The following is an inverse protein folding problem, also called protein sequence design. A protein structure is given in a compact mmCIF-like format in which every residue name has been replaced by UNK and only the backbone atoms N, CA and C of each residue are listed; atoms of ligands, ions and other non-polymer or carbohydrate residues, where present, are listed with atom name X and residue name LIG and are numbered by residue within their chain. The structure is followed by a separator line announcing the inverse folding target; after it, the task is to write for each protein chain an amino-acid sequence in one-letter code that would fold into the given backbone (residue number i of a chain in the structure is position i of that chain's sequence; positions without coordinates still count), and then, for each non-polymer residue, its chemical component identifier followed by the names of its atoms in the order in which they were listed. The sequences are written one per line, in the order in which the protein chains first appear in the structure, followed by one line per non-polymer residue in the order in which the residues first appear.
data_IF_831901525335
#
_entry.id   IF_831901525335
#
_cell.length_a   1.000
_cell.length_b   1.000
_cell.length_c   1.000
_cell.angle_alpha   90.00
_cell.angle_beta   90.00
_cell.angle_gamma   90.00
#
_symmetry.space_group_name_H-M   'P 1'
#
loop_
_entity.id
_entity.type
_entity.pdbx_description
1 polymer ?
#
# COMPACT_ATOMS: atom_id res chain seq x y z
N UNK A 1 -52.86 -17.14 71.59
CA UNK A 1 -53.11 -18.67 70.99
C UNK A 1 -53.34 -19.00 69.55
N UNK A 2 -52.71 -19.69 69.49
CA UNK A 2 -52.41 -20.20 67.29
C UNK A 2 -51.36 -19.30 66.65
N UNK A 3 -50.83 -20.12 66.31
CA UNK A 3 -49.85 -21.03 65.88
C UNK A 3 -48.56 -21.01 64.94
N UNK A 4 -47.34 -21.84 65.12
CA UNK A 4 -46.53 -21.17 63.89
C UNK A 4 -47.37 -22.22 62.87
N UNK A 5 -46.50 -21.94 61.53
CA UNK A 5 -46.33 -22.68 60.25
C UNK A 5 -45.12 -22.23 59.44
N UNK A 6 -44.26 -23.23 59.72
CA UNK A 6 -43.02 -23.33 58.72
C UNK A 6 -43.61 -24.07 57.95
N UNK A 7 -43.16 -23.83 56.02
CA UNK A 7 -43.23 -24.85 55.45
C UNK A 7 -42.25 -24.55 54.59
N UNK A 8 -40.81 -25.53 54.17
CA UNK A 8 -40.57 -25.83 52.92
C UNK A 8 -40.37 -24.96 51.56
N UNK A 9 -38.75 -24.59 51.39
CA UNK A 9 -38.22 -24.70 50.10
C UNK A 9 -38.30 -26.04 49.44
N UNK A 10 -38.33 -26.54 48.28
CA UNK A 10 -37.89 -27.07 47.57
C UNK A 10 -37.27 -26.60 46.12
N UNK A 11 -35.82 -26.39 45.90
CA UNK A 11 -35.28 -25.72 44.86
C UNK A 11 -36.14 -26.61 43.84
N UNK A 12 -36.15 -25.89 42.01
CA UNK A 12 -36.02 -26.01 41.40
C UNK A 12 -35.25 -24.64 40.73
N UNK A 13 -33.66 -25.45 40.08
CA UNK A 13 -32.59 -24.86 38.96
C UNK A 13 -33.77 -24.64 37.74
N UNK A 14 -33.48 -23.19 37.65
CA UNK A 14 -33.58 -22.77 36.42
C UNK A 14 -32.00 -21.68 35.91
N UNK A 15 -31.46 -22.58 35.30
CA UNK A 15 -30.34 -21.74 34.31
C UNK A 15 -30.77 -21.01 33.33
N UNK A 16 -30.98 -19.44 33.82
CA UNK A 16 -30.56 -18.42 33.51
C UNK A 16 -29.33 -17.84 32.35
N UNK A 17 -28.75 -18.65 31.66
CA UNK A 17 -27.83 -18.35 30.71
C UNK A 17 -28.05 -16.85 29.96
N UNK A 18 -27.89 -15.67 30.15
CA UNK A 18 -27.34 -14.97 28.95
C UNK A 18 -26.39 -13.86 29.47
N UNK A 19 -25.02 -14.10 28.83
CA UNK A 19 -24.02 -12.72 28.36
C UNK A 19 -24.72 -11.04 29.11
N UNK A 20 -23.70 -11.58 30.41
CA UNK A 20 -23.35 -9.80 30.46
C UNK A 20 -22.12 -9.81 29.67
N UNK A 21 -22.43 -8.76 28.78
CA UNK A 21 -21.61 -8.25 28.31
C UNK A 21 -19.87 -8.07 28.51
N UNK A 22 -19.25 -9.21 27.82
CA UNK A 22 -17.99 -8.97 27.66
C UNK A 22 -17.67 -7.95 27.05
N UNK A 23 -16.97 -6.76 27.51
CA UNK A 23 -16.49 -5.35 26.95
C UNK A 23 -15.16 -6.46 25.99
N UNK A 24 -15.97 -6.73 25.15
CA UNK A 24 -14.66 -6.69 23.84
C UNK A 24 -14.35 -5.54 22.93
N UNK A 25 -13.68 -4.40 23.99
CA UNK A 25 -12.86 -3.77 23.42
C UNK A 25 -12.11 -4.37 22.00
N UNK A 26 -12.78 -4.39 20.69
CA UNK A 26 -11.43 -5.24 19.76
C UNK A 26 -10.77 -3.90 19.63
N UNK A 27 -9.49 -3.66 20.37
CA UNK A 27 -8.80 -3.21 19.93
C UNK A 27 -7.86 -3.68 18.84
N UNK A 28 -8.64 -3.89 18.18
CA UNK A 28 -7.82 -4.18 16.48
C UNK A 28 -8.55 -2.52 15.53
N UNK A 29 -7.46 -1.14 16.14
CA UNK A 29 -7.74 -0.46 15.34
C UNK A 29 -6.89 -1.20 14.20
N UNK A 30 -7.38 -2.54 13.05
CA UNK A 30 -7.09 -2.70 11.98
C UNK A 30 -6.05 -1.12 11.08
N UNK A 31 -4.95 -0.79 11.23
CA UNK A 31 -4.44 -0.12 10.64
C UNK A 31 -4.10 -0.36 9.25
N UNK A 32 -5.30 0.18 8.40
CA UNK A 32 -5.26 -0.07 7.19
C UNK A 32 -3.79 0.61 6.85
N UNK A 33 -2.82 -0.33 6.44
CA UNK A 33 -1.71 0.29 6.51
C UNK A 33 -1.47 0.73 4.76
N UNK A 34 -1.02 1.95 4.55
CA UNK A 34 -0.92 2.72 2.83
C UNK A 34 0.09 1.40 2.46
N UNK A 35 -0.67 1.30 0.79
CA UNK A 35 0.09 0.88 0.03
C UNK A 35 0.45 1.72 -1.30
N UNK A 36 1.70 1.52 -0.90
CA UNK A 36 2.21 2.68 -2.25
C UNK A 36 2.66 1.76 -3.57
N UNK A 37 2.68 2.17 -4.69
CA UNK A 37 3.12 1.72 -5.99
C UNK A 37 3.36 3.03 -7.09
N UNK A 38 5.37 2.99 -7.21
CA UNK A 38 5.36 3.84 -8.23
C UNK A 38 6.18 2.97 -9.24
N UNK A 39 4.89 2.96 -10.73
CA UNK A 39 5.08 2.39 -11.81
C UNK A 39 5.64 3.43 -12.95
N UNK A 40 7.06 3.33 -13.56
CA UNK A 40 7.55 4.07 -14.20
C UNK A 40 7.32 3.23 -15.62
N UNK A 41 6.80 3.18 -16.57
CA UNK A 41 6.99 3.03 -18.23
C UNK A 41 7.17 4.04 -19.05
N UNK A 42 7.47 3.67 -20.32
CA UNK A 42 7.96 4.58 -21.23
C UNK A 42 7.07 5.46 -21.65
N UNK A 43 6.17 5.51 -21.45
CA UNK A 43 5.29 6.57 -21.45
C UNK A 43 5.13 7.93 -20.00
N UNK A 44 5.84 7.41 -19.22
CA UNK A 44 5.33 8.68 -18.23
C UNK A 44 6.19 9.99 -18.86
N UNK A 45 5.59 10.77 -18.29
CA UNK A 45 6.13 12.44 -18.79
C UNK A 45 7.31 12.47 -17.68
N UNK A 46 8.02 13.59 -18.00
CA UNK A 46 9.14 14.25 -16.84
C UNK A 46 8.06 14.92 -15.95
N UNK A 47 7.20 15.68 -16.31
CA UNK A 47 5.83 16.34 -15.16
C UNK A 47 5.31 15.14 -13.89
N UNK A 48 4.99 14.11 -14.63
CA UNK A 48 4.40 13.24 -13.96
C UNK A 48 5.71 12.49 -12.87
N UNK A 49 7.05 12.61 -13.27
CA UNK A 49 7.56 11.91 -12.53
C UNK A 49 8.33 12.76 -11.72
N UNK A 50 8.48 13.98 -11.76
CA UNK A 50 8.40 15.29 -10.68
C UNK A 50 7.50 15.42 -9.71
N UNK A 51 6.12 15.15 -10.11
CA UNK A 51 5.05 15.11 -9.18
C UNK A 51 4.80 14.06 -8.48
N UNK A 52 4.96 12.83 -8.92
CA UNK A 52 5.02 11.94 -8.06
C UNK A 52 6.69 11.46 -7.28
N UNK A 53 7.97 12.41 -7.23
CA UNK A 53 8.51 12.64 -6.45
C UNK A 53 8.60 13.48 -5.24
N UNK A 54 7.38 14.16 -5.48
CA UNK A 54 7.28 14.92 -4.75
C UNK A 54 6.18 14.60 -3.52
N UNK A 55 5.21 13.55 -4.30
CA UNK A 55 4.41 12.96 -2.97
C UNK A 55 4.50 11.94 -2.55
N UNK A 56 6.05 11.21 -3.47
CA UNK A 56 6.95 10.09 -2.35
C UNK A 56 7.23 10.58 -1.36
N UNK A 57 7.94 11.70 -1.14
CA UNK A 57 8.76 12.76 0.22
C UNK A 57 8.02 13.04 0.92
N UNK A 58 6.73 13.43 0.75
CA UNK A 58 5.66 13.29 2.33
C UNK A 58 5.16 11.86 3.11
N UNK A 59 5.77 10.77 1.71
CA UNK A 59 5.76 9.52 2.65
C UNK A 59 7.13 9.05 3.26
N UNK A 60 8.03 10.08 3.51
CA UNK A 60 9.73 9.46 3.89
C UNK A 60 9.79 8.62 2.52
N UNK A 61 9.65 8.91 1.14
CA UNK A 61 10.67 7.83 0.24
C UNK A 61 10.75 9.24 -0.80
N UNK A 62 12.47 9.04 -0.54
CA UNK A 62 13.02 9.94 -1.42
C UNK A 62 13.15 9.51 -3.10
N UNK A 63 13.43 10.39 -4.11
CA UNK A 63 13.52 9.40 -5.31
C UNK A 63 14.21 10.49 -6.15
N UNK A 64 15.51 10.44 -6.02
CA UNK A 64 16.44 10.74 -7.13
C UNK A 64 16.73 10.55 -8.30
N UNK A 65 16.92 10.90 -8.76
CA UNK A 65 16.84 10.86 -10.85
C UNK A 65 18.46 11.19 -11.18
N UNK A 66 19.13 10.18 -11.63
CA UNK A 66 20.66 10.54 -11.83
C UNK A 66 20.62 10.79 -13.24
N UNK A 67 19.50 9.91 -14.06
CA UNK A 67 19.47 9.91 -15.78
C UNK A 67 18.26 10.52 -16.04
N UNK A 68 17.92 10.88 -17.17
CA UNK A 68 16.16 10.87 -17.83
C UNK A 68 16.52 10.95 -18.92
N UNK A 69 16.50 10.24 -20.06
CA UNK A 69 16.50 10.37 -21.53
C UNK A 69 15.29 10.36 -21.66
N UNK A 70 14.93 11.01 -22.83
CA UNK A 70 13.99 11.09 -23.05
C UNK A 70 13.88 11.57 -24.86
N UNK A 71 13.16 10.82 -25.55
CA UNK A 71 13.16 11.10 -27.44
C UNK A 71 11.52 10.79 -27.53
N UNK A 72 11.31 11.74 -28.78
CA UNK A 72 10.17 12.05 -28.87
C UNK A 72 8.67 11.90 -28.28
N UNK A 73 8.35 12.26 -26.40
CA UNK A 73 8.10 12.19 -25.70
C UNK A 73 7.82 11.01 -24.87
N UNK A 74 8.87 9.58 -25.26
CA UNK A 74 8.92 8.42 -24.79
C UNK A 74 10.35 8.51 -23.41
N UNK A 75 10.15 7.97 -22.80
CA UNK A 75 11.50 7.34 -21.74
C UNK A 75 12.21 6.41 -22.61
N UNK A 76 13.24 6.94 -22.51
CA UNK A 76 14.27 6.04 -23.46
C UNK A 76 15.28 5.28 -22.33
N UNK A 77 15.70 6.33 -21.33
CA UNK A 77 16.55 5.71 -20.17
C UNK A 77 16.13 6.31 -18.98
N UNK A 78 16.76 5.89 -18.01
CA UNK A 78 16.39 5.89 -16.54
C UNK A 78 17.13 5.72 -15.55
N UNK A 79 17.87 6.21 -14.64
CA UNK A 79 18.55 5.82 -13.58
C UNK A 79 18.21 6.42 -12.44
N UNK A 80 18.08 5.87 -11.31
CA UNK A 80 17.37 6.82 -10.30
C UNK A 80 17.96 6.12 -9.08
N UNK A 81 17.93 6.24 -7.89
CA UNK A 81 18.26 5.92 -6.35
C UNK A 81 16.90 6.29 -5.89
N UNK A 82 16.25 5.55 -5.29
CA UNK A 82 15.06 5.74 -4.26
C UNK A 82 15.48 4.98 -2.70
N UNK A 83 15.39 5.84 -1.63
CA UNK A 83 15.44 6.00 -0.30
C UNK A 83 14.51 5.80 0.35
N UNK A 84 14.03 4.59 1.37
CA UNK A 84 13.09 4.67 2.33
C UNK A 84 13.58 4.58 3.68
N UNK A 85 12.91 5.87 4.57
CA UNK A 85 13.23 6.30 5.66
C UNK A 85 11.99 5.81 6.34
N UNK A 86 12.06 4.29 7.46
CA UNK A 86 11.02 4.30 8.21
C UNK A 86 11.47 4.19 9.69
N UNK A 87 10.58 4.87 10.75
CA UNK A 87 10.73 5.33 11.65
C UNK A 87 11.61 3.91 12.70
N UNK A 88 12.75 4.44 13.17
CA UNK A 88 13.30 3.41 14.28
C UNK A 88 13.96 2.25 13.18
N UNK A 89 14.48 1.85 11.80
CA UNK A 89 14.81 1.38 10.68
C UNK A 89 15.56 1.81 10.14
N UNK A 90 16.71 1.22 9.89
CA UNK A 90 17.89 1.90 8.85
C UNK A 90 17.13 2.13 7.72
N UNK A 91 17.79 3.65 6.92
CA UNK A 91 17.17 3.82 5.51
C UNK A 91 17.97 2.73 4.53
N UNK A 92 16.58 2.27 3.58
CA UNK A 92 16.60 1.51 2.70
C UNK A 92 17.18 1.81 1.12
N UNK A 93 17.78 1.95 0.86
CA UNK A 93 18.56 2.08 -0.59
C UNK A 93 18.40 1.25 -2.02
N UNK A 94 17.82 2.07 -3.25
CA UNK A 94 17.35 0.79 -4.36
C UNK A 94 17.79 2.05 -5.33
N UNK A 95 18.94 0.96 -6.18
CA UNK A 95 19.23 1.53 -7.45
C UNK A 95 18.13 1.48 -8.78
N UNK A 96 17.69 1.78 -9.34
CA UNK A 96 16.81 1.79 -10.57
C UNK A 96 17.62 1.89 -12.04
N UNK A 97 17.95 0.81 -12.73
CA UNK A 97 18.30 1.66 -14.18
C UNK A 97 17.64 0.90 -14.81
N UNK A 98 17.26 1.16 -16.07
CA UNK A 98 16.81 1.00 -17.12
C UNK A 98 16.95 1.72 -18.60
N UNK A 99 17.63 1.02 -19.66
CA UNK A 99 17.98 1.83 -21.03
C UNK A 99 16.68 0.30 -22.08
N UNK A 100 16.23 1.76 -22.45
CA UNK A 100 15.34 0.80 -23.62
C UNK A 100 16.35 0.67 -24.85
N UNK A 101 16.00 -0.84 -25.54
CA UNK A 101 16.90 -0.97 -26.67
C UNK A 101 15.50 -1.16 -27.10
N UNK A 102 15.39 -0.49 -28.38
CA UNK A 102 14.19 -0.06 -29.03
C UNK A 102 13.02 0.35 -28.34
N UNK A 103 12.52 0.89 -28.00
CA UNK A 103 11.99 1.67 -27.19
C UNK A 103 10.93 0.55 -26.43
N UNK A 104 11.43 -0.24 -25.88
CA UNK A 104 10.60 -1.34 -24.58
C UNK A 104 11.33 -1.69 -23.57
N UNK A 105 11.15 -0.89 -22.82
CA UNK A 105 11.73 -1.80 -21.23
C UNK A 105 10.61 -1.91 -20.45
N UNK A 106 11.13 -3.05 -19.64
CA UNK A 106 9.85 -3.60 -18.86
C UNK A 106 9.14 -2.96 -17.65
N UNK A 107 8.49 -2.26 -17.40
CA UNK A 107 7.66 -1.45 -16.12
C UNK A 107 8.66 -1.72 -15.15
N UNK A 108 8.90 -0.57 -14.91
CA UNK A 108 9.91 -0.35 -13.31
C UNK A 108 8.79 -0.26 -12.09
N UNK A 109 8.71 -0.78 -11.28
CA UNK A 109 7.76 -0.84 -10.23
C UNK A 109 8.45 -0.89 -8.74
N UNK A 110 8.84 0.39 -8.12
CA UNK A 110 9.22 0.00 -6.46
C UNK A 110 7.44 -0.42 -5.94
N UNK A 111 7.34 -1.05 -4.50
CA UNK A 111 6.74 -1.11 -3.89
C UNK A 111 6.67 -0.44 -2.72
N UNK A 112 6.10 -0.21 -1.50
CA UNK A 112 6.12 -0.03 -0.24
C UNK A 112 4.82 -0.33 0.31
N UNK A 113 4.48 -1.68 1.02
CA UNK A 113 3.53 -1.94 2.02
C UNK A 113 3.82 -1.87 3.18
N UNK A 114 3.28 -1.90 3.75
CA UNK A 114 3.02 -1.99 5.45
C UNK A 114 3.87 -0.74 6.19
N UNK A 115 3.33 0.24 5.59
CA UNK A 115 4.58 1.77 6.06
C UNK A 115 5.82 1.41 5.95
N UNK A 116 6.37 1.04 4.82
CA UNK A 116 7.92 0.39 4.69
C UNK A 116 8.00 -0.66 4.71
N UNK A 117 7.58 -1.25 5.90
CA UNK A 117 8.30 -2.80 6.88
C UNK A 117 8.52 -3.41 5.34
N UNK A 118 7.88 -3.64 4.39
CA UNK A 118 7.71 -4.35 3.05
C UNK A 118 8.09 -3.50 1.88
N UNK A 119 9.06 -3.05 1.75
CA UNK A 119 9.68 -2.22 0.17
C UNK A 119 10.63 -3.45 -0.67
N UNK A 120 10.32 -2.73 -1.78
CA UNK A 120 11.03 -3.68 -2.69
C UNK A 120 10.89 -2.93 -4.26
N UNK A 121 11.58 -3.16 -5.01
CA UNK A 121 11.63 -2.79 -6.50
C UNK A 121 11.92 -3.94 -7.06
N UNK A 122 11.21 -4.00 -7.92
CA UNK A 122 11.15 -5.11 -9.33
C UNK A 122 11.12 -4.49 -10.81
N UNK A 123 11.24 -5.70 -11.79
CA UNK A 123 11.33 -4.90 -13.11
C UNK A 123 10.07 -5.99 -13.41
N UNK A 124 9.14 -4.87 -14.12
CA UNK A 124 7.55 -5.76 -14.22
C UNK A 124 6.67 -5.43 -13.06
N UNK A 125 5.93 -6.97 -12.93
CA UNK A 125 4.48 -6.98 -11.91
C UNK A 125 5.33 -7.68 -10.57
N UNK A 126 5.72 -7.66 -9.24
CA UNK A 126 5.65 -8.50 -8.40
C UNK A 126 4.85 -9.87 -8.42
N UNK A 127 5.83 -10.96 -7.98
CA UNK A 127 5.04 -12.25 -7.74
C UNK A 127 3.88 -12.11 -6.54
N UNK A 128 4.05 -11.55 -5.59
CA UNK A 128 3.31 -11.42 -4.78
C UNK A 128 2.28 -10.41 -4.50
N UNK A 129 2.17 -9.25 -5.57
CA UNK A 129 1.32 -8.63 -5.74
C UNK A 129 -0.38 -9.31 -6.13
N UNK A 130 -1.15 -9.15 -5.56
CA UNK A 130 -2.68 -9.85 -5.69
C UNK A 130 -3.23 -9.55 -7.05
N UNK A 131 -4.31 -10.18 -7.50
CA UNK A 131 -4.06 -10.21 -9.18
C UNK A 131 -4.87 -8.66 -9.01
N UNK A 132 -5.26 -7.97 -8.41
CA UNK A 132 -6.16 -6.66 -8.32
C UNK A 132 -4.85 -5.67 -8.73
N UNK A 133 -3.82 -5.49 -7.59
CA UNK A 133 -2.65 -5.04 -7.84
C UNK A 133 -2.01 -5.00 -9.49
N UNK A 134 -1.98 -6.45 -9.78
CA UNK A 134 -1.38 -6.49 -10.56
C UNK A 134 -2.64 -6.06 -12.02
N UNK A 135 -3.64 -6.12 -12.18
CA UNK A 135 -4.24 -5.50 -12.88
C UNK A 135 -4.01 -3.95 -12.90
N UNK A 136 -4.12 -3.48 -11.75
CA UNK A 136 -4.07 -1.84 -11.91
C UNK A 136 -2.12 -1.11 -12.19
N UNK A 137 -1.55 -2.11 -11.82
CA UNK A 137 -0.21 -1.89 -12.61
C UNK A 137 -0.05 -2.26 -13.89
N UNK A 138 -0.43 -3.13 -13.99
CA UNK A 138 -0.50 -3.63 -15.76
C UNK A 138 -0.99 -2.61 -16.90
N UNK A 139 -2.72 -2.64 -16.31
CA UNK A 139 -3.61 -2.28 -17.39
C UNK A 139 -3.42 -0.18 -17.49
N UNK A 140 -3.09 0.28 -15.85
CA UNK A 140 -3.78 1.66 -16.28
C UNK A 140 -2.88 2.96 -15.71
N UNK A 141 -1.71 2.22 -14.77
CA UNK A 141 -1.16 2.84 -13.85
C UNK A 141 0.45 3.11 -14.89
N UNK A 142 0.85 4.62 -14.86
CA UNK A 142 1.80 5.28 -15.33
C UNK A 142 2.14 6.23 -14.22
N UNK A 143 2.50 6.14 -13.02
CA UNK A 143 2.79 7.23 -11.81
C UNK A 143 2.72 6.64 -11.03
N UNK A 144 1.93 7.20 -9.58
CA UNK A 144 1.72 7.09 -8.52
C UNK A 144 0.20 6.45 -8.21
N UNK A 145 0.23 5.32 -6.95
CA UNK A 145 -0.83 4.84 -6.59
C UNK A 145 -0.75 4.76 -5.30
N UNK A 146 -1.51 5.11 -4.28
CA UNK A 146 -1.24 5.35 -3.20
C UNK A 146 -3.06 4.77 -2.53
N UNK A 147 -3.05 3.82 -1.84
CA UNK A 147 -4.39 2.61 -0.55
C UNK A 147 -4.36 2.87 0.69
N UNK A 148 -4.75 3.65 0.92
CA UNK A 148 -5.16 3.53 2.16
C UNK A 148 -6.21 4.27 2.83
N UNK A 149 -6.80 3.25 4.09
CA UNK A 149 -8.11 3.42 4.90
C UNK A 149 -9.14 4.23 4.20
N UNK A 150 -9.94 3.64 3.05
CA UNK A 150 -10.86 3.83 2.45
C UNK A 150 -10.85 4.86 1.31
N UNK A 151 -9.34 5.10 0.95
CA UNK A 151 -9.28 6.32 0.20
C UNK A 151 -8.65 5.54 -1.13
N UNK A 152 -8.44 6.08 -2.30
CA UNK A 152 -7.20 5.67 -3.19
C UNK A 152 -7.22 6.84 -4.02
N UNK A 153 -5.74 7.23 -4.03
CA UNK A 153 -5.40 8.25 -4.59
C UNK A 153 -4.36 7.74 -6.06
N UNK A 154 -4.71 8.36 -7.18
CA UNK A 154 -3.85 8.27 -8.35
C UNK A 154 -3.55 9.07 -8.82
N UNK A 155 -2.19 9.17 -8.97
CA UNK A 155 -1.41 10.30 -9.74
C UNK A 155 -0.59 9.64 -11.59
N UNK A 156 -1.27 10.63 -12.72
CA UNK A 156 -0.38 9.69 -13.76
C UNK A 156 -1.58 8.45 -14.18
N UNK A 157 -2.65 8.66 -14.99
CA UNK A 157 -3.08 7.27 -15.63
C UNK A 157 -2.95 7.80 -17.11
N UNK A 158 -3.20 6.53 -17.99
CA UNK A 158 -3.35 6.46 -19.37
C UNK A 158 -5.07 6.38 -19.39
N UNK A 159 -5.72 7.18 -20.19
CA UNK A 159 -6.59 7.06 -20.61
C UNK A 159 -6.18 6.58 -22.68
N UNK A 160 -6.60 5.23 -22.51
CA UNK A 160 -6.90 4.73 -24.05
C UNK A 160 -7.68 5.29 -24.55
N UNK A 161 -7.01 6.81 -26.27
CA UNK A 161 -7.82 6.79 -27.08
C UNK A 161 -8.89 5.56 -27.32
#
# INVERSE_FOLDING_TARGET
MNTAKTIRQPYFLLLAALLAAASFSLGKSAKSSEAIYFVIKPSISKEVLNTVANRLKEKNIRVTYQQLIFKSGQLMSIKARIEVATPGKPIRTYALEETSQAESFKPLVFYSLSDGERTGFVKGVGEDMTRSEKRIVNENLVGLLIEGSGSREVIGSWQSN
#
